data_IF_370938894565
#
_entry.id   IF_370938894565
#
_cell.length_a   1.000
_cell.length_b   1.000
_cell.length_c   1.000
_cell.angle_alpha   90.00
_cell.angle_beta   90.00
_cell.angle_gamma   90.00
#
_symmetry.space_group_name_H-M   'P 1'
#
loop_
_entity.id
_entity.type
_entity.pdbx_description
1 polymer ?
#
# COMPACT_ATOMS: atom_id res chain seq x y z
N UNK A 1 -0.43 22.61 -15.92
CA UNK A 1 -1.33 21.82 -15.45
C UNK A 1 -0.78 20.43 -15.35
N UNK A 2 -0.40 19.55 -14.01
CA UNK A 2 0.59 18.15 -14.50
C UNK A 2 -0.40 17.19 -13.60
N UNK A 3 -0.38 16.58 -14.27
CA UNK A 3 -1.60 15.10 -14.41
C UNK A 3 -1.82 14.78 -12.53
N UNK A 4 -0.53 15.15 -11.89
CA UNK A 4 -0.34 14.42 -10.32
C UNK A 4 -1.26 14.90 -9.68
N UNK A 5 -2.31 15.76 -9.92
CA UNK A 5 -3.83 16.07 -9.05
C UNK A 5 -4.75 14.89 -8.96
N UNK A 6 -4.77 14.04 -9.96
CA UNK A 6 -5.70 13.52 -10.27
C UNK A 6 -5.71 11.84 -9.01
N UNK A 7 -5.88 11.68 -8.51
CA UNK A 7 -6.42 10.67 -7.36
C UNK A 7 -6.45 9.33 -7.90
N UNK A 8 -4.73 9.50 -8.61
CA UNK A 8 -4.44 7.66 -8.67
C UNK A 8 -4.04 6.72 -7.46
N UNK A 9 -4.13 7.24 -6.07
CA UNK A 9 -3.81 6.32 -5.51
C UNK A 9 -5.22 6.15 -5.10
N UNK A 10 -6.15 6.79 -4.82
CA UNK A 10 -7.23 6.61 -4.46
C UNK A 10 -8.40 5.88 -5.52
N UNK A 11 -7.90 5.75 -6.82
CA UNK A 11 -8.15 5.22 -7.43
C UNK A 11 -7.75 3.74 -7.77
N UNK A 12 -6.49 3.35 -7.37
CA UNK A 12 -5.81 1.97 -6.89
C UNK A 12 -6.35 1.53 -5.86
N UNK A 13 -6.81 2.29 -4.65
CA UNK A 13 -7.00 1.63 -3.23
C UNK A 13 -8.58 1.17 -3.67
N UNK A 14 -9.58 1.99 -4.36
CA UNK A 14 -10.84 1.58 -4.53
C UNK A 14 -10.64 0.55 -5.33
N UNK A 15 -9.83 -0.15 -6.36
CA UNK A 15 -9.81 -1.18 -6.76
C UNK A 15 -9.48 -2.36 -5.42
N UNK A 16 -8.80 -2.34 -4.71
CA UNK A 16 -8.20 -3.21 -4.13
C UNK A 16 -9.58 -3.12 -3.03
N UNK A 17 -10.13 -2.23 -2.35
CA UNK A 17 -11.42 -2.63 -1.96
C UNK A 17 -12.24 -3.89 -2.96
N UNK A 18 -12.57 -3.87 -4.05
CA UNK A 18 -13.60 -5.11 -4.82
C UNK A 18 -13.30 -6.12 -4.38
N UNK A 19 -13.59 -7.03 -4.87
CA UNK A 19 -13.56 -8.46 -4.42
C UNK A 19 -12.30 -8.74 -5.04
N UNK A 20 -11.81 -10.01 -4.40
CA UNK A 20 -10.33 -10.05 -4.59
C UNK A 20 -10.09 -11.46 -5.62
N UNK A 21 -8.89 -10.65 -6.46
CA UNK A 21 -9.09 -11.44 -7.30
C UNK A 21 -7.30 -11.50 -7.68
N UNK A 22 -6.73 -12.12 -8.28
CA UNK A 22 -5.34 -11.83 -8.67
C UNK A 22 -4.54 -10.81 -9.47
N UNK A 23 -5.54 -9.76 -9.84
CA UNK A 23 -5.02 -7.99 -10.57
C UNK A 23 -4.85 -7.32 -9.64
N UNK A 24 -5.09 -8.10 -8.28
CA UNK A 24 -4.87 -6.80 -7.40
C UNK A 24 -3.31 -7.29 -6.79
N UNK A 25 -2.75 -8.27 -7.11
CA UNK A 25 -1.11 -8.05 -7.14
C UNK A 25 -0.95 -7.04 -7.94
N UNK A 26 -1.31 -6.91 -9.09
CA UNK A 26 -0.51 -5.75 -9.90
C UNK A 26 -0.52 -4.07 -9.53
N UNK A 27 -2.04 -4.49 -8.81
CA UNK A 27 -2.41 -2.95 -8.20
C UNK A 27 -1.44 -2.64 -7.29
N UNK A 28 -1.60 -3.67 -5.95
CA UNK A 28 -0.77 -3.24 -5.08
C UNK A 28 0.82 -2.75 -5.13
N UNK A 29 1.19 -4.14 -6.86
CA UNK A 29 2.57 -3.85 -7.10
C UNK A 29 2.87 -2.58 -7.90
N UNK A 30 1.79 -1.81 -8.80
CA UNK A 30 1.76 -0.52 -9.24
C UNK A 30 1.38 0.94 -8.19
N UNK A 31 1.09 0.72 -6.87
CA UNK A 31 0.92 1.17 -5.96
C UNK A 31 2.07 1.33 -5.09
N UNK A 32 2.67 0.04 -4.87
CA UNK A 32 4.00 0.20 -4.32
C UNK A 32 4.65 1.29 -5.27
N UNK A 33 5.24 0.79 -6.63
CA UNK A 33 5.97 1.57 -7.14
C UNK A 33 5.86 3.19 -7.20
N UNK A 34 4.42 3.43 -7.03
CA UNK A 34 3.76 4.90 -6.74
C UNK A 34 4.82 5.27 -5.47
N UNK A 35 4.48 4.48 -4.43
CA UNK A 35 5.17 5.30 -2.87
C UNK A 35 6.64 5.46 -2.90
N UNK A 36 7.26 4.43 -3.54
CA UNK A 36 8.85 4.31 -3.78
C UNK A 36 9.52 5.68 -3.55
N UNK A 37 9.25 5.78 -5.35
CA UNK A 37 10.32 7.46 -5.18
C UNK A 37 8.89 8.57 -5.55
N UNK A 38 7.80 8.76 -5.06
CA UNK A 38 6.97 9.58 -4.61
C UNK A 38 6.58 9.72 -3.15
N UNK A 39 7.56 10.76 -2.70
CA UNK A 39 6.76 11.25 -1.16
C UNK A 39 5.26 11.74 -0.74
N UNK A 40 4.56 12.49 -2.36
CA UNK A 40 3.36 12.75 -1.98
C UNK A 40 2.19 11.31 -2.19
N UNK A 41 2.41 10.82 -2.88
CA UNK A 41 1.80 8.83 -2.92
C UNK A 41 2.04 8.56 -1.39
N UNK A 42 3.28 8.63 -0.20
CA UNK A 42 3.21 7.99 0.72
C UNK A 42 2.23 8.87 1.81
N UNK A 43 2.47 10.33 0.97
CA UNK A 43 1.17 11.06 1.85
C UNK A 43 -0.41 11.23 1.74
N UNK A 44 -0.67 10.66 0.71
CA UNK A 44 -2.13 9.69 -0.01
C UNK A 44 -2.82 8.91 0.36
N UNK A 45 -1.42 7.76 0.26
CA UNK A 45 -1.66 6.69 1.42
C UNK A 45 -2.21 6.45 2.70
N UNK A 46 -1.55 7.74 3.30
CA UNK A 46 -2.00 7.65 5.13
C UNK A 46 -2.97 9.01 4.80
N UNK A 47 -3.96 9.60 4.52
CA UNK A 47 -5.13 9.78 4.32
C UNK A 47 -5.60 9.35 5.19
N UNK A 48 -6.63 9.52 5.99
CA UNK A 48 -7.41 8.63 6.87
C UNK A 48 -8.88 8.30 6.52
N UNK A 49 -8.91 9.09 5.09
CA UNK A 49 -10.33 8.45 4.75
C UNK A 49 -10.18 7.41 3.24
N UNK A 50 -8.91 7.12 3.42
CA UNK A 50 -8.80 6.35 2.31
C UNK A 50 -8.45 4.77 3.34
N UNK A 51 -8.10 4.63 4.78
CA UNK A 51 -8.39 3.70 5.63
C UNK A 51 -7.20 2.41 4.96
N UNK A 52 -6.36 3.05 4.30
CA UNK A 52 -5.56 2.04 3.35
C UNK A 52 -4.53 1.23 4.69
N UNK A 53 -4.02 1.77 5.37
CA UNK A 53 -4.09 0.73 6.52
C UNK A 53 -3.98 -0.26 7.29
N UNK A 54 -5.59 -0.04 8.10
CA UNK A 54 -6.29 -1.61 7.77
C UNK A 54 -6.96 -2.33 7.21
N UNK A 55 -7.23 -1.79 5.60
CA UNK A 55 -7.26 -2.58 4.71
C UNK A 55 -5.81 -3.86 4.33
N UNK A 56 -4.84 -3.46 4.59
CA UNK A 56 -3.07 -3.73 4.04
C UNK A 56 -3.37 -4.89 4.94
N UNK A 57 -3.38 -4.15 6.15
CA UNK A 57 -3.50 -5.16 7.11
C UNK A 57 -4.77 -6.72 7.64
N UNK A 58 -5.83 -6.01 7.12
CA UNK A 58 -6.77 -7.24 7.05
C UNK A 58 -6.40 -8.12 5.73
N UNK A 59 -5.89 -7.42 4.35
CA UNK A 59 -5.45 -8.03 3.48
C UNK A 59 -4.25 -9.21 3.77
N UNK A 60 -2.93 -8.87 4.24
CA UNK A 60 -1.97 -9.79 4.72
C UNK A 60 -2.95 -10.47 5.83
N UNK A 61 -3.75 -10.33 6.40
CA UNK A 61 -3.80 -11.48 7.46
C UNK A 61 -4.55 -13.14 6.67
N UNK A 62 -5.94 -12.10 5.52
CA UNK A 62 -6.10 -13.04 4.09
C UNK A 62 -5.09 -14.06 3.59
N UNK A 63 -4.40 -13.59 3.13
CA UNK A 63 -3.08 -13.61 2.24
C UNK A 63 -2.14 -15.07 2.80
N UNK A 64 -2.03 -14.82 4.25
CA UNK A 64 -0.90 -15.41 4.80
C UNK A 64 -1.10 -16.39 4.87
N UNK A 65 -1.83 -17.47 4.35
CA UNK A 65 -2.29 -18.73 4.01
C UNK A 65 -2.05 -19.54 2.66
N UNK A 66 -2.22 -18.50 1.98
CA UNK A 66 -1.82 -18.99 0.46
C UNK A 66 -0.97 -18.75 -0.27
N UNK A 67 0.15 -19.68 -0.60
CA UNK A 67 1.46 -19.63 -1.43
C UNK A 67 0.83 -18.65 -2.45
N UNK A 68 -0.07 -19.44 -3.06
CA UNK A 68 -0.15 -18.18 -4.62
C UNK A 68 -0.34 -16.97 -4.65
N UNK A 69 -0.67 -16.10 -3.33
CA UNK A 69 -1.03 -14.82 -3.33
C UNK A 69 0.67 -14.46 -2.17
N UNK A 70 1.42 -15.26 -2.54
CA UNK A 70 2.95 -14.47 -1.83
C UNK A 70 3.81 -13.44 -2.27
N UNK A 71 3.53 -13.21 -3.78
CA UNK A 71 3.71 -11.47 -4.08
C UNK A 71 2.75 -10.62 -3.40
N UNK A 72 1.37 -10.63 -3.80
CA UNK A 72 0.93 -9.67 -2.92
C UNK A 72 0.61 -9.29 -2.04
N UNK A 73 1.03 -10.31 -1.18
CA UNK A 73 1.51 -9.99 0.40
C UNK A 73 2.95 -9.34 0.63
N UNK A 74 3.96 -9.26 0.13
CA UNK A 74 4.97 -9.27 0.16
C UNK A 74 4.68 -7.20 -0.26
N UNK A 75 3.90 -6.90 -0.96
CA UNK A 75 3.32 -5.94 -1.77
C UNK A 75 2.99 -5.24 -0.30
N UNK A 76 1.75 -6.16 -0.28
CA UNK A 76 1.02 -5.46 1.25
C UNK A 76 1.64 -4.84 2.54
N UNK A 77 2.72 -6.01 2.97
CA UNK A 77 3.39 -5.55 3.50
C UNK A 77 4.81 -3.98 3.17
N UNK A 78 4.72 -4.36 2.15
CA UNK A 78 6.24 -3.55 2.10
C UNK A 78 5.65 -1.75 1.64
N UNK A 79 3.98 -1.72 1.74
CA UNK A 79 3.23 -0.35 1.40
C UNK A 79 3.08 -0.10 3.00
N UNK A 80 3.03 -1.39 3.85
CA UNK A 80 2.68 -0.91 5.22
C UNK A 80 3.88 -0.27 6.11
N UNK A 81 5.10 -1.12 5.33
CA UNK A 81 6.32 -0.40 5.76
C UNK A 81 6.52 0.96 5.40
N UNK A 82 6.58 0.88 4.32
CA UNK A 82 7.09 2.66 3.64
C UNK A 82 5.89 3.63 3.94
N UNK A 83 4.96 3.41 3.94
CA UNK A 83 3.44 4.44 4.20
C UNK A 83 3.12 4.49 5.70
N UNK A 84 3.24 3.39 6.32
CA UNK A 84 3.00 3.48 8.16
C UNK A 84 3.50 2.88 9.08
N UNK A 85 4.60 2.45 8.78
CA UNK A 85 5.81 2.26 9.48
C UNK A 85 6.35 4.02 10.12
N UNK A 86 6.00 4.04 11.51
CA UNK A 86 6.57 5.46 11.84
C UNK A 86 8.21 5.35 12.00
N UNK A 87 8.93 6.34 11.65
CA UNK A 87 10.70 6.63 11.91
C UNK A 87 10.72 6.40 13.51
N UNK A 88 10.65 5.32 13.83
CA UNK A 88 11.48 4.91 15.01
C UNK A 88 11.55 3.96 15.05
N UNK A 89 13.13 3.29 14.26
CA UNK A 89 13.92 2.86 15.61
C UNK A 89 15.27 3.14 14.57
N UNK A 90 15.59 4.53 14.00
CA UNK A 90 17.38 4.85 13.67
C UNK A 90 17.55 5.87 14.16
N UNK A 91 17.14 6.61 15.62
CA UNK A 91 17.89 6.99 16.71
C UNK A 91 18.42 6.71 17.74
N UNK A 92 19.23 6.31 17.55
CA UNK A 92 20.45 6.40 18.93
C UNK A 92 20.30 5.35 19.77
N UNK A 93 21.10 4.32 20.12
CA UNK A 93 22.22 3.89 20.29
C UNK A 93 23.75 3.41 20.32
N UNK A 94 24.54 4.99 20.31
CA UNK A 94 25.85 4.77 20.87
C UNK A 94 26.95 3.83 19.99
#
# INVERSE_FOLDING_TARGET
>A
GTLCSMGMVQQLVALIRTEHSPFHEHVLGALCSLVTDFPQGVRECREPELGLEELLRHRCQLLQQHEEYQEELEFCEKLLQTCFSSPTDDSMDR
#
